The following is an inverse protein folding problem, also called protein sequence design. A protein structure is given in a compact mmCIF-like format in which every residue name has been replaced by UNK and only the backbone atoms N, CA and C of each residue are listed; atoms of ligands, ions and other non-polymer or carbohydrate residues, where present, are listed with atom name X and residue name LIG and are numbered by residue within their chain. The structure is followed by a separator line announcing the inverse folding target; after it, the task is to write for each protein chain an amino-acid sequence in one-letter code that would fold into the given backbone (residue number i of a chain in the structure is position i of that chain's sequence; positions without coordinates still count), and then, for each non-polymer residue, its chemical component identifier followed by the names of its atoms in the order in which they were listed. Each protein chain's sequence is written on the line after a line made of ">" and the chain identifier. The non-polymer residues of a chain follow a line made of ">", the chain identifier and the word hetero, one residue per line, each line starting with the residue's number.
data_IF_913742928318
#
_entry.id   IF_913742928318
#
_cell.length_a   1.000
_cell.length_b   1.000
_cell.length_c   1.000
_cell.angle_alpha   90.00
_cell.angle_beta   90.00
_cell.angle_gamma   90.00
#
_symmetry.space_group_name_H-M   'P 1'
#
loop_
_entity.id
_entity.type
_entity.pdbx_description
1 polymer ?
#
# COMPACT_ATOMS: atom_id res chain seq x y z
N UNK A 1 -13.85 -1.72 -37.07
CA UNK A 1 -15.21 -2.12 -37.90
C UNK A 1 -15.02 -3.35 -38.94
N UNK A 2 -15.89 -4.12 -38.89
CA UNK A 2 -15.47 -5.64 -39.38
C UNK A 2 -17.19 -5.34 -40.48
N UNK A 3 -16.80 -6.14 -41.67
CA UNK A 3 -17.47 -6.11 -42.72
C UNK A 3 -17.91 -7.41 -43.25
N UNK A 4 -19.51 -8.19 -43.54
CA UNK A 4 -19.41 -8.87 -44.11
C UNK A 4 -18.74 -9.39 -45.87
N UNK A 5 -18.79 -8.04 -46.36
CA UNK A 5 -18.24 -7.72 -47.74
C UNK A 5 -16.80 -8.23 -48.54
N UNK A 6 -15.57 -8.20 -47.38
CA UNK A 6 -14.01 -8.72 -47.19
C UNK A 6 -13.93 -9.35 -46.31
N UNK A 7 -14.43 -10.55 -46.41
CA UNK A 7 -14.02 -12.05 -45.96
C UNK A 7 -13.64 -11.77 -44.07
N UNK A 8 -14.85 -10.77 -43.03
CA UNK A 8 -14.46 -10.99 -42.03
C UNK A 8 -13.31 -9.39 -41.72
N UNK A 9 -12.35 -8.80 -42.14
CA UNK A 9 -11.20 -8.07 -42.32
C UNK A 9 -12.21 -6.64 -41.26
N UNK A 10 -11.38 -6.91 -39.97
CA UNK A 10 -11.37 -5.79 -39.06
C UNK A 10 -10.62 -4.76 -39.63
N UNK A 11 -10.99 -3.80 -39.63
CA UNK A 11 -10.94 -2.47 -39.89
C UNK A 11 -10.54 -1.31 -38.57
N UNK A 12 -9.28 -0.87 -37.86
CA UNK A 12 -8.95 0.16 -36.92
C UNK A 12 -8.93 1.28 -37.61
N UNK A 13 -9.13 2.09 -37.03
CA UNK A 13 -9.49 3.58 -37.20
C UNK A 13 -8.45 4.37 -35.65
N UNK A 14 -7.70 5.51 -36.08
CA UNK A 14 -7.34 6.58 -34.92
C UNK A 14 -7.96 7.37 -34.72
N UNK A 15 -9.15 7.92 -35.10
CA UNK A 15 -10.62 8.94 -34.85
C UNK A 15 -11.30 8.61 -35.01
N UNK A 16 -12.58 8.72 -34.27
CA UNK A 16 -13.99 8.54 -34.39
C UNK A 16 -14.55 9.33 -35.34
N UNK A 17 -15.13 9.26 -36.53
CA UNK A 17 -15.99 9.71 -37.25
C UNK A 17 -17.70 9.38 -37.04
N UNK A 18 -18.25 10.80 -38.10
CA UNK A 18 -19.47 10.17 -37.60
C UNK A 18 -20.34 9.23 -38.13
N UNK A 19 -21.32 8.39 -37.61
CA UNK A 19 -21.21 7.16 -37.40
C UNK A 19 -22.29 7.37 -39.33
N UNK A 20 -22.12 7.05 -40.19
CA UNK A 20 -22.45 6.26 -41.79
C UNK A 20 -23.51 5.29 -41.48
N UNK A 21 -24.50 4.73 -41.67
CA UNK A 21 -25.29 3.51 -42.07
C UNK A 21 -24.69 3.25 -43.26
N UNK A 22 -24.36 1.56 -42.96
CA UNK A 22 -24.05 0.62 -43.94
C UNK A 22 -24.63 -0.61 -43.59
N UNK A 23 -25.36 -1.43 -44.38
CA UNK A 23 -26.16 -2.48 -44.17
C UNK A 23 -24.63 -3.65 -43.93
N UNK A 24 -24.80 -4.41 -43.17
CA UNK A 24 -23.91 -5.63 -43.25
C UNK A 24 -22.30 -5.47 -42.52
N UNK A 25 -21.87 -4.27 -41.62
CA UNK A 25 -21.13 -3.77 -41.10
C UNK A 25 -21.39 -3.88 -39.44
N UNK A 26 -20.66 -4.08 -38.52
CA UNK A 26 -20.34 -3.87 -37.64
C UNK A 26 -19.58 -2.49 -37.17
N UNK A 27 -19.80 -2.27 -35.93
CA UNK A 27 -18.63 -1.00 -35.87
C UNK A 27 -18.88 -1.02 -33.95
N UNK A 28 -17.62 -0.83 -33.48
CA UNK A 28 -17.79 -0.92 -32.06
C UNK A 28 -16.70 0.30 -32.11
N UNK A 29 -17.20 1.71 -30.92
CA UNK A 29 -16.16 2.33 -31.16
C UNK A 29 -15.71 2.35 -29.52
N UNK A 30 -14.10 2.20 -29.78
CA UNK A 30 -13.51 2.14 -28.55
C UNK A 30 -13.50 3.36 -27.61
N UNK A 31 -13.76 3.02 -26.69
CA UNK A 31 -14.16 3.93 -25.42
C UNK A 31 -12.10 4.20 -25.05
N UNK A 32 -11.09 4.32 -25.50
CA UNK A 32 -10.24 4.42 -24.95
C UNK A 32 -10.28 5.84 -23.93
N UNK A 33 -10.45 4.70 -22.42
CA UNK A 33 -10.42 4.94 -21.18
C UNK A 33 -9.03 6.12 -21.15
N UNK A 34 -10.36 7.70 -20.94
CA UNK A 34 -9.05 8.80 -20.71
C UNK A 34 -9.02 8.23 -19.10
N UNK A 35 -7.49 7.89 -19.13
CA UNK A 35 -6.63 7.80 -18.12
C UNK A 35 -7.41 9.49 -17.18
N UNK A 36 -7.46 8.95 -16.07
CA UNK A 36 -8.72 10.42 -15.20
C UNK A 36 -7.21 11.05 -15.41
N UNK A 37 -7.00 12.61 -15.72
CA UNK A 37 -6.05 13.25 -15.76
C UNK A 37 -5.58 13.02 -14.21
N UNK A 38 -4.22 13.64 -14.05
CA UNK A 38 -3.54 13.17 -12.63
C UNK A 38 -4.48 14.54 -12.04
N UNK A 39 -5.26 13.82 -10.72
CA UNK A 39 -5.90 14.52 -9.84
C UNK A 39 -5.17 16.41 -9.49
N UNK A 40 -5.87 17.23 -9.55
CA UNK A 40 -5.18 18.38 -9.32
C UNK A 40 -4.49 18.87 -8.13
N UNK A 41 -3.33 18.92 -8.33
CA UNK A 41 -2.35 18.89 -6.91
C UNK A 41 -3.42 20.17 -6.41
N UNK A 42 -3.68 19.37 -5.05
CA UNK A 42 -3.81 21.13 -3.97
C UNK A 42 -2.16 21.72 -4.04
N UNK A 43 -2.33 22.92 -4.29
CA UNK A 43 -0.93 23.69 -4.55
C UNK A 43 -0.50 23.86 -2.44
N UNK A 44 -0.07 22.89 -2.26
CA UNK A 44 0.15 22.77 -0.74
C UNK A 44 0.85 23.97 0.05
N UNK A 45 1.72 24.55 -0.62
CA UNK A 45 2.60 25.75 -0.02
C UNK A 45 2.87 26.48 -1.48
N UNK A 46 2.35 27.98 -0.77
CA UNK A 46 2.90 28.94 -1.73
C UNK A 46 4.82 29.10 -1.61
N UNK A 47 5.24 29.09 -2.81
CA UNK A 47 6.46 29.36 -2.37
C UNK A 47 6.71 30.90 -3.05
N UNK A 48 7.85 31.13 -2.28
CA UNK A 48 8.35 33.04 -1.85
C UNK A 48 9.75 32.50 -2.35
N UNK A 49 10.40 33.64 -3.01
CA UNK A 49 12.01 34.17 -3.22
C UNK A 49 12.11 35.05 -2.49
N UNK A 50 13.39 34.98 -2.06
CA UNK A 50 13.97 35.98 -1.18
C UNK A 50 13.45 35.83 0.39
N UNK A 51 12.87 35.34 0.96
CA UNK A 51 12.35 35.50 1.68
C UNK A 51 12.69 34.11 2.94
N UNK A 52 13.13 34.23 4.11
CA UNK A 52 13.19 33.53 5.53
C UNK A 52 11.46 33.24 6.35
N UNK A 53 11.60 32.21 7.06
CA UNK A 53 10.10 32.60 7.57
C UNK A 53 11.09 32.43 9.32
N UNK A 54 10.61 33.27 10.16
CA UNK A 54 11.64 33.53 11.59
C UNK A 54 10.94 32.42 12.08
N UNK A 55 11.23 32.18 13.77
CA UNK A 55 10.80 31.32 14.35
C UNK A 55 11.69 30.00 14.54
N UNK A 56 11.06 29.31 15.62
CA UNK A 56 11.52 27.93 15.62
C UNK A 56 11.39 26.85 14.42
N UNK A 57 13.09 26.50 14.83
CA UNK A 57 13.18 24.88 13.37
C UNK A 57 12.66 23.78 14.23
N UNK A 58 11.49 23.19 13.75
CA UNK A 58 11.04 21.76 14.06
C UNK A 58 12.13 20.82 13.60
N UNK A 59 12.50 20.35 12.31
CA UNK A 59 13.38 19.67 11.67
C UNK A 59 14.26 20.29 10.79
N UNK A 60 15.69 19.70 10.53
CA UNK A 60 16.50 20.25 9.42
C UNK A 60 16.17 18.93 8.64
N UNK A 61 16.61 18.99 7.34
CA UNK A 61 16.45 17.87 6.12
C UNK A 61 18.08 18.37 4.85
N UNK A 62 18.78 18.23 4.90
CA UNK A 62 19.90 18.57 4.38
C UNK A 62 19.66 17.87 3.12
N UNK A 63 20.68 18.38 2.09
CA UNK A 63 20.21 17.57 0.48
C UNK A 63 19.59 17.48 -0.17
N UNK A 64 18.23 18.25 0.43
CA UNK A 64 16.66 18.61 -0.28
C UNK A 64 17.07 19.45 -1.41
N UNK A 65 15.38 19.24 -2.39
CA UNK A 65 15.43 20.60 -3.52
C UNK A 65 13.75 21.22 -2.66
N UNK A 66 14.12 22.48 -3.01
CA UNK A 66 13.27 23.18 -2.81
C UNK A 66 11.54 22.63 -2.85
N UNK A 67 11.68 22.18 -3.87
CA UNK A 67 10.34 21.40 -4.39
C UNK A 67 10.10 20.40 -3.60
N UNK A 68 10.39 19.56 -2.29
CA UNK A 68 10.43 18.35 -1.91
C UNK A 68 10.34 18.87 0.03
N UNK A 69 10.44 20.02 -0.33
CA UNK A 69 9.93 21.06 1.29
C UNK A 69 8.70 21.15 1.50
N UNK A 70 7.80 20.93 0.38
CA UNK A 70 6.06 21.35 0.73
C UNK A 70 6.11 20.13 1.43
N UNK A 71 6.14 19.24 0.98
CA UNK A 71 5.38 17.65 0.96
C UNK A 71 6.22 17.53 1.95
N UNK A 72 7.87 17.44 2.55
CA UNK A 72 7.79 17.50 3.88
C UNK A 72 7.53 17.92 5.11
N UNK A 73 7.41 19.25 4.72
CA UNK A 73 6.49 19.97 5.59
C UNK A 73 4.95 19.61 5.85
N UNK A 74 4.28 19.48 4.82
CA UNK A 74 2.61 18.59 4.85
C UNK A 74 2.98 17.73 5.68
N UNK A 75 4.07 16.63 5.99
CA UNK A 75 3.93 15.17 6.58
C UNK A 75 4.47 15.38 8.17
N UNK A 76 5.03 16.80 8.32
CA UNK A 76 5.61 16.97 9.84
C UNK A 76 4.56 17.51 10.75
N UNK A 77 4.52 16.85 11.67
CA UNK A 77 3.30 16.99 12.31
C UNK A 77 4.13 18.45 13.19
N UNK A 78 2.57 19.64 13.06
CA UNK A 78 3.11 20.87 13.77
C UNK A 78 3.94 22.06 12.70
N UNK A 79 4.54 21.54 11.60
CA UNK A 79 5.21 22.00 10.36
C UNK A 79 4.01 23.14 9.89
N UNK A 80 4.22 24.56 9.30
CA UNK A 80 3.21 25.59 9.19
C UNK A 80 4.07 26.07 7.97
N UNK A 81 5.37 26.34 8.12
CA UNK A 81 6.55 26.78 6.58
C UNK A 81 7.56 25.97 6.68
N UNK A 82 8.36 26.06 5.41
CA UNK A 82 9.58 25.98 5.63
C UNK A 82 10.19 26.64 4.74
N UNK A 83 11.87 26.83 5.14
CA UNK A 83 12.84 27.70 4.61
C UNK A 83 13.95 26.67 3.81
N UNK A 84 14.47 27.20 2.62
CA UNK A 84 15.19 26.09 1.84
C UNK A 84 16.51 27.24 1.41
N UNK A 85 17.57 26.75 1.30
CA UNK A 85 18.77 27.12 1.19
C UNK A 85 19.98 26.33 0.52
N UNK A 86 20.10 27.04 -0.80
CA UNK A 86 21.59 26.27 -1.29
C UNK A 86 22.55 26.77 -0.73
N UNK A 87 22.95 27.54 0.19
CA UNK A 87 24.04 27.82 0.78
C UNK A 87 24.80 26.85 2.25
N UNK A 88 23.71 25.83 2.57
CA UNK A 88 23.47 25.03 3.51
C UNK A 88 23.32 23.59 2.48
N UNK A 89 23.88 23.28 1.77
CA UNK A 89 24.42 22.17 0.85
C UNK A 89 22.33 21.63 0.83
N UNK A 90 21.62 22.92 0.20
CA UNK A 90 20.28 22.50 -0.05
C UNK A 90 19.27 22.17 1.08
N UNK A 91 19.42 23.08 2.22
CA UNK A 91 18.52 22.01 3.37
C UNK A 91 17.21 23.20 3.49
N UNK A 92 16.30 22.21 3.70
CA UNK A 92 14.95 22.53 4.21
C UNK A 92 14.98 22.66 5.99
N UNK A 93 14.93 23.74 6.37
CA UNK A 93 13.82 23.95 7.44
C UNK A 93 12.62 23.95 7.45
N UNK A 94 12.16 23.23 8.54
CA UNK A 94 10.88 22.94 8.75
C UNK A 94 10.67 23.68 9.99
N UNK A 95 9.19 24.71 9.82
CA UNK A 95 9.20 25.49 10.73
C UNK A 95 7.77 25.66 11.03
N UNK A 96 7.82 25.31 12.66
CA UNK A 96 6.09 25.90 13.32
C UNK A 96 5.49 27.31 13.46
N UNK A 97 6.01 28.14 12.61
CA UNK A 97 5.82 29.70 12.61
C UNK A 97 5.42 29.45 11.27
N UNK A 98 4.99 30.81 10.80
CA UNK A 98 4.92 31.18 9.37
C UNK A 98 5.10 32.55 8.78
N UNK A 99 5.56 33.30 10.12
CA UNK A 99 6.07 34.87 10.10
C UNK A 99 7.02 35.13 8.98
N UNK A 100 7.21 35.67 7.73
CA UNK A 100 8.11 36.03 7.02
C UNK A 100 9.24 37.16 7.03
N UNK A 101 9.90 37.10 6.88
CA UNK A 101 11.32 37.96 6.85
C UNK A 101 11.83 37.92 5.41
N UNK A 102 12.32 39.13 4.88
CA UNK A 102 13.29 39.25 3.86
C UNK A 102 14.53 38.87 4.03
N UNK A 103 14.70 37.77 3.11
CA UNK A 103 15.93 37.23 3.33
C UNK A 103 16.99 37.23 1.87
N UNK A 104 17.71 37.61 1.32
CA UNK A 104 17.99 37.34 -0.18
C UNK A 104 18.93 35.96 -0.67
N UNK A 105 18.06 35.48 -1.45
CA UNK A 105 18.64 33.99 -2.15
C UNK A 105 18.01 32.71 -1.56
N UNK A 106 17.39 32.95 -0.55
CA UNK A 106 16.14 31.99 0.34
C UNK A 106 15.13 32.00 -0.22
N UNK A 107 14.97 30.81 0.08
CA UNK A 107 13.11 30.50 -0.52
C UNK A 107 12.42 29.26 0.69
N UNK A 108 11.12 30.55 0.48
CA UNK A 108 10.32 30.12 1.63
C UNK A 108 9.24 29.58 1.33
N UNK A 109 8.39 28.23 2.00
CA UNK A 109 6.95 28.13 1.55
C UNK A 109 5.98 28.20 2.80
N UNK A 110 4.71 28.63 3.01
CA UNK A 110 4.01 28.62 3.70
C UNK A 110 2.94 27.47 3.36
N UNK A 111 2.69 26.40 4.24
CA UNK A 111 1.64 25.61 3.69
C UNK A 111 0.48 26.39 4.29
N UNK A 112 -0.83 26.38 3.20
CA UNK A 112 -2.06 26.67 2.90
C UNK A 112 -2.30 25.13 4.12
N UNK A 113 -3.44 25.23 4.78
CA UNK A 113 -4.12 24.36 6.00
C UNK A 113 -5.67 23.77 4.62
N UNK A 114 -4.92 22.74 4.31
CA UNK A 114 -5.74 21.78 4.01
C UNK A 114 -6.36 20.57 4.76
N UNK A 115 -7.84 20.97 5.16
CA UNK A 115 -8.44 19.54 5.78
C UNK A 115 -8.49 18.51 4.81
N UNK A 116 -8.06 17.61 5.18
CA UNK A 116 -8.18 16.25 4.20
C UNK A 116 -9.96 15.45 5.13
N UNK A 117 -10.85 15.58 4.08
CA UNK A 117 -11.84 15.19 5.07
C UNK A 117 -11.87 13.72 4.07
N UNK A 118 -11.88 12.05 5.20
CA UNK A 118 -11.87 10.72 4.62
C UNK A 118 -13.40 10.63 5.19
N UNK A 119 -13.41 9.79 3.57
CA UNK A 119 -15.08 9.48 3.38
C UNK A 119 -14.84 8.09 3.14
N UNK A 120 -16.08 7.11 3.54
CA UNK A 120 -16.10 5.65 3.74
C UNK A 120 -15.98 5.38 2.04
N UNK A 121 -15.51 5.02 1.28
CA UNK A 121 -15.77 4.48 -0.09
C UNK A 121 -15.74 2.77 -0.29
N UNK A 122 -15.16 1.97 0.61
CA UNK A 122 -15.01 0.62 0.32
C UNK A 122 -14.82 0.06 1.76
N UNK A 123 -15.45 -0.72 2.08
CA UNK A 123 -15.43 -2.17 2.73
C UNK A 123 -15.13 -3.36 2.94
N UNK A 124 -14.20 -4.39 3.32
CA UNK A 124 -13.97 -5.49 3.58
C UNK A 124 -14.55 -6.23 4.34
N UNK A 125 -15.11 -6.80 4.89
CA UNK A 125 -15.72 -7.88 5.99
C UNK A 125 -16.36 -9.14 5.61
N UNK A 126 -16.74 -9.87 6.99
CA UNK A 126 -17.17 -11.08 6.65
C UNK A 126 -18.17 -11.74 5.58
N UNK A 127 -19.30 -10.55 5.30
CA UNK A 127 -19.72 -10.50 4.53
C UNK A 127 -19.34 -10.36 3.27
N UNK A 128 -18.52 -10.16 2.80
CA UNK A 128 -18.02 -9.58 1.05
C UNK A 128 -16.77 -10.12 0.92
N UNK A 129 -15.99 -10.53 1.91
CA UNK A 129 -14.36 -10.40 2.18
C UNK A 129 -13.77 -11.58 0.81
N UNK A 130 -14.38 -12.88 0.82
CA UNK A 130 -13.61 -13.68 -0.70
C UNK A 130 -14.14 -13.41 -1.52
N UNK A 131 -15.44 -12.69 -1.60
CA UNK A 131 -16.51 -12.48 -3.04
C UNK A 131 -15.56 -11.37 -3.50
N UNK A 132 -14.89 -10.49 -2.49
CA UNK A 132 -13.72 -9.25 -3.38
C UNK A 132 -12.44 -9.48 -3.72
N UNK A 133 -11.91 -10.81 -3.24
CA UNK A 133 -10.84 -11.34 -3.89
C UNK A 133 -10.58 -12.68 -5.21
N UNK A 134 -9.70 -12.30 -6.08
CA UNK A 134 -9.09 -13.31 -6.70
C UNK A 134 -8.50 -14.18 -6.24
N UNK A 135 -8.51 -15.46 -6.36
CA UNK A 135 -7.67 -17.09 -5.61
C UNK A 135 -6.27 -17.13 -6.62
N UNK A 136 -5.24 -16.36 -6.59
CA UNK A 136 -4.25 -16.78 -6.88
C UNK A 136 -3.49 -18.77 -7.07
N UNK A 137 -3.51 -19.04 -7.84
CA UNK A 137 -3.38 -20.90 -8.37
C UNK A 137 -1.65 -21.64 -8.75
N UNK A 138 -1.24 -20.40 -9.09
CA UNK A 138 0.47 -20.80 -9.97
C UNK A 138 1.19 -21.01 -8.62
N UNK A 139 2.72 -21.14 -9.27
CA UNK A 139 3.66 -21.33 -8.55
C UNK A 139 4.01 -20.12 -8.18
N UNK A 140 4.34 -20.41 -6.87
CA UNK A 140 4.85 -18.93 -5.76
C UNK A 140 5.95 -18.26 -6.38
N UNK A 141 5.84 -16.73 -6.91
CA UNK A 141 6.54 -16.04 -7.65
C UNK A 141 8.12 -15.96 -6.18
N UNK A 142 7.90 -16.02 -5.18
CA UNK A 142 8.90 -16.31 -4.20
C UNK A 142 9.60 -17.52 -4.30
N UNK A 143 9.38 -18.98 -4.95
CA UNK A 143 9.36 -20.12 -4.69
C UNK A 143 9.23 -20.65 -3.62
N UNK A 144 8.53 -19.89 -2.70
CA UNK A 144 8.31 -20.94 -1.53
C UNK A 144 7.96 -22.27 -1.65
N UNK A 145 7.75 -23.02 -0.44
CA UNK A 145 7.07 -24.25 -0.52
C UNK A 145 5.67 -24.11 -0.07
N UNK A 146 4.99 -23.97 -1.17
CA UNK A 146 3.78 -23.45 -1.02
C UNK A 146 2.70 -24.19 -1.70
N UNK A 147 1.44 -24.41 -1.58
CA UNK A 147 0.31 -24.51 -2.27
C UNK A 147 -0.72 -24.18 -2.67
N UNK A 148 -0.82 -23.06 -3.10
CA UNK A 148 -1.91 -22.07 -3.46
C UNK A 148 -3.02 -22.20 -3.95
N UNK A 149 -4.31 -23.29 -3.22
CA UNK A 149 -5.41 -23.30 -3.51
C UNK A 149 -6.14 -22.32 -3.95
N UNK A 150 -7.29 -22.59 -4.86
CA UNK A 150 -8.25 -21.95 -5.32
C UNK A 150 -9.45 -21.96 -4.11
N UNK A 151 -10.67 -21.19 -4.00
CA UNK A 151 -11.87 -20.50 -3.04
C UNK A 151 -12.13 -22.12 -2.44
N UNK A 152 -12.35 -23.00 -3.57
CA UNK A 152 -13.37 -24.12 -3.40
C UNK A 152 -12.72 -25.18 -2.50
N UNK A 153 -11.47 -25.26 -2.85
CA UNK A 153 -10.22 -25.99 -2.11
C UNK A 153 -10.06 -25.76 -1.17
N UNK A 154 -9.75 -24.34 -0.81
CA UNK A 154 -9.46 -23.47 0.26
C UNK A 154 -10.56 -24.04 1.06
N UNK A 155 -11.94 -24.20 0.93
CA UNK A 155 -12.99 -23.90 1.45
C UNK A 155 -13.44 -25.51 2.34
N UNK A 156 -13.00 -26.48 1.31
CA UNK A 156 -12.74 -27.97 1.58
C UNK A 156 -11.76 -28.15 2.35
N UNK A 157 -10.56 -27.48 2.73
CA UNK A 157 -9.77 -28.03 3.50
C UNK A 157 -9.66 -26.72 4.99
N UNK A 158 -10.62 -26.35 5.16
CA UNK A 158 -10.76 -25.58 5.81
C UNK A 158 -9.97 -24.27 6.39
N UNK A 159 -8.99 -23.99 4.99
CA UNK A 159 -8.15 -22.81 5.14
C UNK A 159 -8.89 -21.64 5.37
N UNK A 160 -9.98 -21.69 4.79
CA UNK A 160 -10.99 -19.92 4.38
C UNK A 160 -11.60 -20.07 5.37
N UNK A 161 -12.45 -19.24 5.94
CA UNK A 161 -13.97 -19.52 6.52
C UNK A 161 -14.20 -17.99 7.40
N UNK A 162 -15.70 -18.04 7.25
CA UNK A 162 -15.99 -16.45 8.45
C UNK A 162 -16.52 -17.62 9.62
N UNK A 163 -16.13 -17.11 10.26
CA UNK A 163 -16.76 -17.34 12.15
C UNK A 163 -18.03 -16.78 12.81
N UNK A 164 -18.55 -17.33 13.54
CA UNK A 164 -19.53 -17.19 14.03
C UNK A 164 -19.65 -15.64 14.69
N UNK A 165 -18.73 -14.98 15.14
CA UNK A 165 -18.80 -13.85 15.33
C UNK A 165 -17.99 -13.04 14.32
N UNK A 166 -18.08 -13.10 13.51
CA UNK A 166 -18.40 -12.25 12.61
C UNK A 166 -16.52 -12.15 11.46
N UNK A 167 -16.02 -12.65 12.53
CA UNK A 167 -14.38 -12.62 11.78
C UNK A 167 -13.75 -13.70 10.93
N UNK A 168 -12.87 -12.80 9.87
CA UNK A 168 -12.71 -13.95 8.77
C UNK A 168 -11.52 -14.09 8.74
N UNK A 169 -11.35 -15.80 8.82
CA UNK A 169 -10.40 -16.57 9.33
C UNK A 169 -9.57 -17.06 7.86
N UNK A 170 -8.33 -16.60 7.73
CA UNK A 170 -7.56 -17.66 6.27
C UNK A 170 -6.27 -17.95 6.85
N UNK A 171 -5.90 -18.96 6.76
CA UNK A 171 -4.37 -19.53 7.05
C UNK A 171 -4.01 -21.24 6.22
N UNK A 172 -3.14 -21.98 6.41
CA UNK A 172 -2.89 -22.50 5.81
C UNK A 172 -3.24 -24.15 6.63
N UNK A 173 -2.79 -25.00 5.59
CA UNK A 173 -3.19 -26.12 6.52
C UNK A 173 -1.94 -26.65 7.80
N UNK A 174 -2.94 -27.23 8.72
CA UNK A 174 -1.86 -27.52 10.04
C UNK A 174 -2.16 -29.14 10.96
N UNK A 175 -2.57 -29.71 9.88
CA UNK A 175 -3.32 -31.28 9.29
C UNK A 175 -2.44 -32.48 9.08
N UNK A 176 -1.84 -31.93 8.19
CA UNK A 176 -1.37 -33.26 7.14
C UNK A 176 0.06 -33.04 6.50
N UNK A 177 1.01 -33.81 6.98
CA UNK A 177 2.07 -34.16 6.23
C UNK A 177 2.42 -33.69 4.72
N UNK A 178 3.11 -32.91 4.00
CA UNK A 178 3.32 -33.32 2.82
C UNK A 178 4.09 -34.43 2.34
N UNK A 179 3.13 -34.85 1.21
CA UNK A 179 3.62 -36.11 1.09
C UNK A 179 3.74 -36.30 -0.19
N UNK A 180 4.09 -36.83 -1.59
CA UNK A 180 3.66 -37.40 -2.78
C UNK A 180 4.09 -36.42 -3.79
N UNK A 181 5.05 -35.23 -3.52
CA UNK A 181 5.94 -34.32 -4.62
C UNK A 181 4.79 -33.08 -4.49
N UNK A 182 3.81 -32.75 -3.88
CA UNK A 182 3.16 -31.57 -3.78
C UNK A 182 4.14 -30.64 -4.10
N UNK A 183 3.29 -29.59 -4.15
CA UNK A 183 3.91 -28.10 -4.86
C UNK A 183 4.65 -27.70 -2.90
N UNK A 184 3.98 -27.82 -2.16
CA UNK A 184 4.09 -27.18 -0.41
C UNK A 184 2.79 -27.63 0.43
N UNK A 185 2.57 -26.77 1.19
CA UNK A 185 1.72 -26.60 1.87
C UNK A 185 0.93 -26.19 1.70
N UNK A 186 -0.36 -26.27 1.80
CA UNK A 186 -1.50 -25.62 1.20
C UNK A 186 -1.73 -24.60 1.82
N UNK A 187 -2.20 -23.20 1.39
CA UNK A 187 -2.36 -22.26 1.79
C UNK A 187 -3.06 -21.62 0.20
N UNK A 188 -3.52 -19.79 0.99
CA UNK A 188 -3.85 -19.13 -0.33
C UNK A 188 -3.06 -17.71 -0.30
N UNK A 189 -3.27 -17.29 -1.63
CA UNK A 189 -3.08 -15.62 -1.84
C UNK A 189 -4.15 -15.22 -2.94
N UNK A 190 -4.55 -13.92 -2.52
CA UNK A 190 -5.60 -13.05 -2.68
C UNK A 190 -5.09 -11.76 -2.77
N UNK A 191 -5.82 -12.03 -4.19
CA UNK A 191 -5.61 -10.07 -4.91
C UNK A 191 -6.75 -9.52 -5.40
N UNK A 192 -7.05 -8.28 -4.51
CA UNK A 192 -8.42 -7.81 -4.42
C UNK A 192 -8.93 -7.59 -5.94
N UNK A 193 -10.06 -7.28 -6.78
CA UNK A 193 -10.67 -7.18 -7.79
C UNK A 193 -10.61 -5.95 -7.78
N UNK A 194 -10.77 -5.39 -6.91
CA UNK A 194 -10.35 -3.50 -6.66
C UNK A 194 -8.54 -2.80 -7.00
N UNK A 195 -8.71 -2.18 -7.66
CA UNK A 195 -7.36 -1.66 -8.43
C UNK A 195 -7.41 -0.34 -7.38
N UNK A 196 -6.26 0.43 -6.60
CA UNK A 196 -6.12 1.60 -5.80
C UNK A 196 -4.95 2.76 -6.25
N UNK A 197 -5.29 3.73 -6.45
CA UNK A 197 -4.45 4.95 -6.97
C UNK A 197 -4.07 6.08 -5.46
N UNK A 198 -3.81 5.40 -4.33
CA UNK A 198 -4.32 6.41 -3.12
C UNK A 198 -5.82 5.66 -1.83
N UNK A 199 -5.10 6.19 -0.74
CA UNK A 199 -6.57 5.78 -0.17
C UNK A 199 -6.16 6.15 1.44
N UNK A 200 -7.18 5.90 2.68
CA UNK A 200 -6.80 5.63 3.76
C UNK A 200 -7.07 3.91 3.98
N UNK A 201 -6.60 3.51 4.60
CA UNK A 201 -6.47 2.18 4.10
C UNK A 201 -6.55 1.46 5.82
N UNK A 202 -7.87 1.27 6.46
CA UNK A 202 -7.91 0.78 8.17
C UNK A 202 -8.35 -0.59 8.05
N UNK A 203 -7.12 -1.36 8.46
CA UNK A 203 -6.92 -2.76 8.38
C UNK A 203 -6.61 -3.53 9.80
N UNK A 204 -8.27 -3.65 10.10
CA UNK A 204 -7.95 -4.00 11.61
C UNK A 204 -8.39 -5.65 11.93
N UNK A 205 -7.38 -6.24 12.78
CA UNK A 205 -6.50 -7.40 12.27
C UNK A 205 -6.17 -8.19 14.00
N UNK A 206 -6.65 -9.06 14.01
CA UNK A 206 -6.60 -10.08 15.71
C UNK A 206 -5.36 -10.63 15.69
N UNK A 207 -4.93 -11.70 14.53
CA UNK A 207 -4.38 -12.35 14.29
C UNK A 207 -3.36 -12.35 13.14
N UNK A 208 -1.88 -12.72 12.83
CA UNK A 208 -1.23 -12.78 12.36
C UNK A 208 -0.71 -13.60 11.57
N UNK A 209 -0.28 -14.99 11.08
CA UNK A 209 0.40 -16.04 10.60
C UNK A 209 1.52 -16.19 11.69
N UNK A 210 1.93 -16.63 12.07
CA UNK A 210 3.19 -17.33 13.22
C UNK A 210 3.74 -18.63 12.46
N UNK A 211 4.71 -19.18 12.89
CA UNK A 211 5.43 -20.66 12.64
C UNK A 211 6.76 -20.71 11.88
N UNK A 212 7.44 -21.61 12.19
CA UNK A 212 8.97 -21.71 11.43
C UNK A 212 8.59 -21.68 9.87
N UNK A 213 9.28 -20.67 9.51
CA UNK A 213 9.33 -21.03 7.86
C UNK A 213 8.12 -20.35 7.69
N UNK A 214 7.16 -19.64 7.95
CA UNK A 214 6.05 -18.70 7.62
C UNK A 214 6.73 -17.79 7.23
N UNK A 215 5.78 -16.86 5.98
CA UNK A 215 6.10 -15.49 5.02
C UNK A 215 5.27 -15.37 4.88
N UNK A 216 4.20 -14.54 5.91
CA UNK A 216 3.00 -13.87 5.23
C UNK A 216 3.32 -12.65 5.08
N UNK A 217 2.12 -12.13 4.43
CA UNK A 217 2.07 -10.73 4.01
C UNK A 217 0.91 -9.84 3.39
N UNK A 218 0.63 -8.87 4.10
CA UNK A 218 -0.06 -8.04 3.30
C UNK A 218 0.36 -6.67 2.89
N UNK A 219 0.02 -6.19 1.73
CA UNK A 219 0.70 -6.04 0.87
C UNK A 219 -0.14 -5.21 -0.35
N UNK A 220 0.68 -4.48 -1.07
CA UNK A 220 0.30 -3.97 -2.54
C UNK A 220 1.07 -4.30 -3.70
N UNK A 221 0.30 -4.26 -4.87
CA UNK A 221 1.37 -4.45 -5.69
C UNK A 221 0.58 -3.90 -7.23
N UNK A 222 1.44 -3.34 -7.69
CA UNK A 222 0.82 -2.28 -9.48
C UNK A 222 0.50 -3.67 -10.73
N UNK A 223 0.40 -3.21 -11.63
CA UNK A 223 0.32 -4.45 -12.43
C UNK A 223 1.05 -4.85 -13.40
N UNK A 224 2.23 -4.33 -13.54
CA UNK A 224 3.46 -4.52 -14.04
C UNK A 224 4.81 -4.28 -13.27
N UNK A 225 5.22 -5.42 -12.28
CA UNK A 225 6.13 -5.38 -11.24
C UNK A 225 7.72 -5.07 -12.07
N UNK A 226 8.63 -4.29 -11.38
CA UNK A 226 8.41 -3.73 -10.09
C UNK A 226 8.07 -2.35 -10.88
N UNK A 227 7.87 -2.23 -11.98
CA UNK A 227 7.56 -0.78 -12.76
C UNK A 227 6.67 0.00 -12.33
N UNK A 228 5.36 -0.75 -11.64
CA UNK A 228 4.13 -0.30 -11.27
C UNK A 228 4.20 -0.64 -9.75
N UNK A 229 5.23 -0.72 -8.99
CA UNK A 229 5.72 -0.42 -7.77
C UNK A 229 4.98 -1.82 -6.69
N UNK A 230 5.65 -2.01 -5.28
CA UNK A 230 5.55 -3.20 -4.53
C UNK A 230 5.22 -1.95 -3.35
N UNK A 231 4.23 -2.07 -2.32
CA UNK A 231 4.37 -1.60 -0.98
C UNK A 231 3.87 -2.56 0.06
N UNK A 232 4.15 -2.89 0.70
CA UNK A 232 4.50 -4.22 2.16
C UNK A 232 4.30 -3.68 3.22
N UNK A 233 3.00 -3.96 3.47
CA UNK A 233 2.55 -2.76 4.58
C UNK A 233 2.48 -4.02 6.17
N UNK A 234 2.42 -5.30 5.72
CA UNK A 234 2.43 -5.93 7.21
C UNK A 234 3.77 -7.85 6.47
N UNK A 235 4.58 -7.35 6.56
CA UNK A 235 6.09 -8.35 5.96
C UNK A 235 6.66 -8.85 7.26
N UNK A 236 6.90 -10.30 7.04
CA UNK A 236 7.73 -11.00 7.64
C UNK A 236 7.95 -11.97 7.71
N UNK A 237 9.01 -12.97 8.30
CA UNK A 237 9.20 -14.18 8.52
C UNK A 237 9.16 -14.85 9.76
N UNK A 238 9.22 -16.61 9.92
CA UNK A 238 8.41 -16.91 11.09
C UNK A 238 9.79 -16.64 12.30
N UNK A 239 9.12 -16.19 13.24
CA UNK A 239 10.61 -15.59 14.28
C UNK A 239 10.41 -13.97 14.71
N UNK A 240 10.11 -13.39 13.62
CA UNK A 240 10.34 -12.02 13.22
C UNK A 240 9.34 -11.37 14.59
N UNK A 241 9.99 -10.26 15.28
CA UNK A 241 9.00 -9.37 16.29
C UNK A 241 8.77 -8.10 15.96
N UNK A 242 9.36 -7.51 14.64
CA UNK A 242 9.47 -6.07 14.27
C UNK A 242 8.24 -6.75 13.05
N UNK A 243 7.47 -5.22 12.35
CA UNK A 243 6.47 -5.40 11.32
C UNK A 243 7.86 -4.81 10.41
N UNK A 244 8.30 -5.66 9.07
CA UNK A 244 8.98 -4.64 7.80
C UNK A 244 7.48 -4.24 7.24
N UNK A 245 7.99 -2.77 6.99
CA UNK A 245 7.29 -1.80 5.98
C UNK A 245 8.38 -1.81 4.82
N UNK A 246 7.88 -1.79 3.74
CA UNK A 246 8.74 -1.61 3.08
C UNK A 246 8.14 -1.23 1.18
N UNK A 247 9.05 -0.83 0.45
CA UNK A 247 8.63 -0.10 -0.73
C UNK A 247 9.66 -1.61 -1.83
N UNK A 248 9.32 -1.58 -2.71
CA UNK A 248 9.53 -2.02 -3.86
C UNK A 248 9.46 -1.40 -5.23
N UNK A 249 10.71 -0.73 -6.18
CA UNK A 249 10.26 -0.17 -7.25
C UNK A 249 11.14 -0.95 -8.32
N UNK A 250 11.17 -0.15 -9.51
CA UNK A 250 12.46 0.15 -10.53
C UNK A 250 13.23 1.25 -10.46
N UNK A 251 14.32 1.51 -10.93
CA UNK A 251 15.38 2.32 -10.47
C UNK A 251 14.98 3.73 -10.78
N UNK A 252 15.87 4.66 -9.56
CA UNK A 252 15.08 5.92 -9.41
C UNK A 252 14.24 6.23 -8.19
N UNK A 253 13.98 5.54 -7.20
CA UNK A 253 13.14 5.73 -6.31
C UNK A 253 14.52 5.50 -5.11
N UNK A 254 14.78 6.58 -4.35
CA UNK A 254 15.52 5.98 -2.80
C UNK A 254 15.17 7.25 -1.88
N UNK A 255 14.87 6.51 -0.76
CA UNK A 255 14.63 7.01 0.28
C UNK A 255 15.30 8.00 1.36
N UNK A 256 15.88 9.28 1.77
CA UNK A 256 16.55 9.81 2.69
C UNK A 256 16.78 9.31 3.95
N UNK A 257 18.08 8.75 4.60
CA UNK A 257 18.10 8.11 6.02
C UNK A 257 17.73 9.70 6.46
N UNK A 258 18.12 10.96 6.31
CA UNK A 258 17.08 11.87 7.39
C UNK A 258 15.93 12.04 7.35
N UNK A 259 15.26 11.05 6.63
CA UNK A 259 14.03 11.13 7.05
C UNK A 259 13.72 10.29 8.30
N UNK A 260 14.35 9.75 8.95
CA UNK A 260 14.52 9.24 10.48
C UNK A 260 13.83 9.75 11.23
N UNK A 261 13.71 10.88 11.15
CA UNK A 261 13.48 11.86 11.90
C UNK A 261 11.50 12.19 11.66
N UNK A 262 11.26 11.51 10.86
CA UNK A 262 9.44 11.92 10.32
C UNK A 262 8.32 10.66 11.12
N UNK A 263 9.63 9.61 11.35
CA UNK A 263 8.51 8.55 11.82
C UNK A 263 9.17 7.50 12.95
N UNK A 264 8.38 6.61 13.25
CA UNK A 264 8.80 6.36 14.64
C UNK A 264 9.58 4.95 14.70
N UNK A 265 9.09 4.08 13.47
CA UNK A 265 10.15 3.06 13.48
C UNK A 265 11.50 3.12 13.25
N UNK A 266 12.37 2.36 12.49
CA UNK A 266 14.20 2.54 12.30
C UNK A 266 14.41 2.03 10.95
N UNK A 267 14.75 2.38 9.76
CA UNK A 267 15.10 2.01 8.51
C UNK A 267 16.02 0.49 8.94
N UNK A 268 15.60 -0.22 7.76
CA UNK A 268 16.23 -1.85 8.11
C UNK A 268 17.29 -1.54 8.38
N UNK A 269 18.59 -2.46 8.81
CA UNK A 269 19.68 -2.56 8.23
C UNK A 269 20.26 -3.07 7.03
N UNK A 270 20.85 -2.09 6.08
CA UNK A 270 20.55 -2.63 4.46
C UNK A 270 21.52 -3.99 4.31
N UNK A 271 22.36 -4.23 3.22
CA UNK A 271 23.25 -5.21 3.14
C UNK A 271 25.05 -5.03 3.82
N UNK A 272 25.11 -3.23 3.92
CA UNK A 272 26.27 -3.21 4.57
C UNK A 272 26.01 -2.95 6.17
N UNK A 273 25.73 -3.67 7.12
CA UNK A 273 25.87 -3.10 8.68
C UNK A 273 26.10 -2.02 8.86
N UNK A 274 25.35 -1.02 9.37
CA UNK A 274 24.82 0.08 9.65
C UNK A 274 24.74 1.13 8.72
N UNK A 275 24.28 0.76 7.27
CA UNK A 275 23.73 1.50 6.61
C UNK A 275 22.26 1.03 6.32
N UNK A 276 21.63 2.36 6.15
CA UNK A 276 20.58 2.06 5.92
C UNK A 276 19.66 1.32 4.77
N UNK A 277 18.47 0.61 4.58
CA UNK A 277 18.20 0.66 3.75
C UNK A 277 17.11 1.46 2.74
N UNK A 278 17.79 2.09 2.32
CA UNK A 278 16.99 3.53 1.72
C UNK A 278 16.38 2.91 0.54
N UNK A 279 17.44 2.87 -0.58
CA UNK A 279 17.40 2.68 -1.81
C UNK A 279 16.08 1.65 -2.28
N UNK A 280 14.74 1.90 -2.94
CA UNK A 280 13.85 1.24 -3.50
C UNK A 280 14.18 0.43 -4.20
N UNK A 281 14.71 0.29 -5.08
CA UNK A 281 15.59 -0.22 -6.03
C UNK A 281 15.48 -2.04 -5.82
N UNK A 282 14.82 -2.52 -6.64
CA UNK A 282 14.84 -4.36 -6.17
C UNK A 282 16.38 -4.78 -6.61
N UNK A 283 16.86 -4.36 -7.48
CA UNK A 283 18.54 -4.47 -8.05
C UNK A 283 19.02 -3.60 -8.11
N UNK A 284 19.53 -2.89 -6.96
CA UNK A 284 20.72 -2.42 -6.63
C UNK A 284 21.70 -3.12 -6.16
N UNK A 285 22.54 -2.77 -6.59
CA UNK A 285 24.16 -3.57 -6.19
C UNK A 285 24.32 -3.13 -4.84
N UNK A 286 24.43 -2.23 -4.06
CA UNK A 286 24.28 -1.85 -2.78
C UNK A 286 23.76 -2.42 -1.84
N UNK A 287 22.67 -3.07 -2.24
CA UNK A 287 22.04 -3.65 -1.37
C UNK A 287 21.68 -5.35 -1.41
N UNK A 288 20.94 -5.82 -0.54
CA UNK A 288 20.39 -7.18 -0.82
C UNK A 288 19.89 -7.39 -1.77
N UNK A 289 19.97 -8.58 -2.60
CA UNK A 289 19.12 -8.90 -3.96
C UNK A 289 17.12 -8.58 -3.38
N UNK A 290 16.45 -7.72 -4.01
CA UNK A 290 15.24 -7.49 -3.77
C UNK A 290 15.24 -6.84 -2.39
N UNK A 291 16.03 -6.22 -1.36
CA UNK A 291 15.94 -5.40 -0.38
C UNK A 291 15.04 -4.37 0.17
N UNK A 292 15.00 -3.54 -1.24
CA UNK A 292 14.22 -2.07 -1.38
C UNK A 292 14.30 -1.32 0.19
N UNK A 293 13.48 -0.56 0.04
CA UNK A 293 13.54 0.68 0.89
C UNK A 293 12.84 0.06 2.45
N UNK A 294 13.62 0.03 3.41
CA UNK A 294 12.45 -0.93 4.45
C UNK A 294 12.45 0.00 5.85
N UNK A 295 11.45 0.02 6.18
CA UNK A 295 11.37 0.35 8.04
C UNK A 295 10.55 -0.63 8.61
N UNK A 296 11.52 -0.77 9.79
CA UNK A 296 11.24 -1.71 10.98
C UNK A 296 10.88 -0.72 11.82
N UNK A 297 8.98 -1.43 12.14
CA UNK A 297 8.18 -1.17 13.23
C UNK A 297 9.04 -2.08 14.21
N UNK A 298 8.31 -0.73 15.86
CA UNK A 298 9.38 -1.38 16.69
C UNK A 298 8.78 -2.61 17.48
N UNK A 299 9.74 -3.60 18.50
CA UNK A 299 9.53 -4.80 18.39
C UNK A 299 8.22 -5.25 18.99
N UNK A 300 7.52 -6.14 18.87
CA UNK A 300 6.06 -6.75 19.67
C UNK A 300 5.02 -6.31 18.47
N UNK A 301 5.05 -5.88 17.75
CA UNK A 301 4.18 -4.84 16.07
C UNK A 301 4.18 -6.10 14.98
N UNK A 302 4.66 -7.34 15.10
CA UNK A 302 4.26 -8.44 14.18
C UNK A 302 4.24 -9.72 15.28
N UNK A 303 4.02 -10.92 14.56
CA UNK A 303 3.88 -12.50 14.99
C UNK A 303 3.22 -12.42 16.26
N UNK A 304 3.98 -13.16 17.38
CA UNK A 304 3.39 -13.93 18.40
C UNK A 304 3.43 -12.48 19.30
N UNK A 305 3.82 -11.54 19.61
CA UNK A 305 3.88 -10.28 20.17
C UNK A 305 2.37 -9.22 20.05
N UNK A 306 2.29 -9.34 18.44
CA UNK A 306 1.11 -8.80 17.70
C UNK A 306 -0.15 -9.67 18.43
N UNK A 307 -0.26 -10.75 18.04
CA UNK A 307 -1.31 -11.97 18.01
C UNK A 307 -1.46 -12.04 20.06
N UNK A 308 -0.65 -11.68 20.77
CA UNK A 308 -1.00 -11.94 22.49
C UNK A 308 -1.39 -10.61 23.08
N UNK A 309 -1.10 -9.59 21.76
CA UNK A 309 -1.95 -8.50 22.22
C UNK A 309 -3.28 -8.16 21.86
N UNK A 310 -4.26 -9.51 21.29
CA UNK A 310 -5.02 -9.45 20.73
C UNK A 310 -4.89 -8.10 19.55
N UNK A 311 -3.73 -8.38 18.81
CA UNK A 311 -3.61 -7.30 17.11
C UNK A 311 -3.39 -6.40 17.88
N UNK A 312 -4.29 -4.81 16.80
CA UNK A 312 -4.36 -4.16 16.11
C UNK A 312 -5.07 -3.49 15.19
N UNK A 313 -4.71 -2.21 14.92
CA UNK A 313 -5.19 -1.50 13.72
C UNK A 313 -3.75 -0.88 12.82
N UNK A 314 -3.76 -1.61 11.67
CA UNK A 314 -2.66 -1.25 10.82
C UNK A 314 -3.16 -0.27 9.90
N UNK A 315 -2.73 1.06 10.06
CA UNK A 315 -3.50 2.32 8.88
C UNK A 315 -2.59 2.38 7.65
N UNK A 316 -2.46 2.47 6.33
CA UNK A 316 -1.67 2.93 5.58
C UNK A 316 -2.56 4.04 5.13
N UNK A 317 -1.96 5.27 5.14
CA UNK A 317 -2.62 6.14 4.20
C UNK A 317 -1.48 6.87 3.11
N UNK A 318 -1.92 6.46 2.15
CA UNK A 318 -1.60 7.12 0.67
C UNK A 318 -2.02 7.96 -0.16
N UNK A 319 -1.22 9.18 -0.12
CA UNK A 319 -1.69 10.50 -1.07
C UNK A 319 -0.58 10.23 -2.04
N UNK A 320 -1.43 9.88 -3.29
CA UNK A 320 -0.73 9.72 -4.52
C UNK A 320 0.27 10.28 -4.54
N UNK A 321 0.57 11.42 -4.69
CA UNK A 321 1.49 12.66 -5.10
C UNK A 321 2.34 12.84 -4.10
N UNK A 322 2.05 12.31 -2.93
CA UNK A 322 3.08 12.97 -1.69
C UNK A 322 3.69 12.02 -1.11
N UNK A 323 3.38 10.54 -0.61
CA UNK A 323 3.41 10.23 0.20
C UNK A 323 2.86 8.73 0.72
N UNK A 324 3.79 7.83 1.12
CA UNK A 324 2.95 6.74 1.99
C UNK A 324 3.06 6.69 3.27
N UNK A 325 2.36 6.51 4.48
CA UNK A 325 2.62 6.32 5.48
C UNK A 325 1.92 5.37 6.32
N UNK A 326 2.21 4.92 7.21
CA UNK A 326 1.76 3.58 8.12
C UNK A 326 1.75 3.67 9.20
N UNK A 327 1.51 3.38 10.00
CA UNK A 327 0.71 3.59 11.54
C UNK A 327 0.51 2.01 12.18
N UNK A 328 1.05 1.83 13.37
CA UNK A 328 0.75 0.27 13.57
C UNK A 328 0.36 0.80 15.02
N UNK A 329 -1.19 0.20 15.24
CA UNK A 329 -1.60 0.61 17.02
C UNK A 329 -1.87 -0.97 17.17
N UNK A 330 -1.32 -1.10 18.29
CA UNK A 330 -2.19 -2.54 19.34
C UNK A 330 -2.98 -2.22 19.36
N UNK A 331 -3.95 -2.96 19.71
CA UNK A 331 -5.38 -3.08 20.25
C UNK A 331 -5.72 -2.44 21.25
N UNK A 332 -4.96 -2.11 22.16
CA UNK A 332 -4.92 -1.05 23.35
C UNK A 332 -4.90 0.63 23.00
N UNK A 333 -4.64 1.03 21.93
CA UNK A 333 -3.88 2.14 21.28
C UNK A 333 -4.52 2.40 20.46
N UNK A 334 -5.73 1.83 19.65
CA UNK A 334 -6.47 2.69 18.48
C UNK A 334 -7.14 3.54 18.74
N UNK A 335 -6.77 4.70 17.89
CA UNK A 335 -7.56 5.88 17.78
C UNK A 335 -8.57 5.59 18.08
N UNK A 336 -9.92 6.69 18.52
CA UNK A 336 -11.03 6.76 19.20
C UNK A 336 -12.13 7.06 17.50
N UNK A 337 -11.44 7.95 16.92
CA UNK A 337 -11.54 8.21 15.27
C UNK A 337 -11.82 7.37 14.15
N UNK A 338 -10.94 6.27 14.73
CA UNK A 338 -10.82 5.33 13.79
C UNK A 338 -12.21 4.46 13.87
N UNK A 339 -12.20 3.96 15.53
CA UNK A 339 -13.43 3.16 16.05
C UNK A 339 -15.03 3.65 15.74
N UNK A 340 -14.96 5.33 15.49
CA UNK A 340 -16.11 5.87 15.55
C UNK A 340 -16.68 6.03 13.82
N UNK A 341 -15.57 5.46 12.72
CA UNK A 341 -15.73 5.86 11.19
C UNK A 341 -15.36 6.65 10.71
N UNK A 342 -14.38 7.83 12.02
CA UNK A 342 -14.40 9.21 11.17
C UNK A 342 -12.96 9.44 11.26
N UNK A 343 -12.06 8.52 10.93
CA UNK A 343 -10.33 8.57 10.34
C UNK A 343 -9.95 10.47 10.28
N UNK A 344 -9.04 10.59 11.51
CA UNK A 344 -8.48 11.59 10.91
C UNK A 344 -6.85 11.33 11.63
N UNK A 345 -6.16 11.18 10.43
CA UNK A 345 -4.86 10.83 10.70
C UNK A 345 -3.44 12.14 11.26
N UNK A 346 -4.30 12.88 11.04
CA UNK A 346 -3.48 14.19 10.98
C UNK A 346 -3.70 14.49 13.22
N UNK A 347 -4.42 13.86 13.40
CA UNK A 347 -4.25 13.69 15.36
C UNK A 347 -3.49 12.38 15.88
N UNK A 348 -3.24 11.31 15.04
CA UNK A 348 -2.90 10.12 15.00
C UNK A 348 -1.15 10.37 15.74
N UNK A 349 -0.78 11.65 15.36
CA UNK A 349 1.13 11.59 15.76
C UNK A 349 1.79 11.41 15.12
N UNK A 350 3.12 10.81 15.35
CA UNK A 350 4.26 10.27 14.17
C UNK A 350 3.74 8.74 14.11
N UNK A 351 3.66 8.72 11.90
CA UNK A 351 4.00 7.33 11.96
C UNK A 351 5.03 5.94 12.40
N UNK A 352 4.59 4.87 11.93
CA UNK A 352 5.64 4.39 12.36
C UNK A 352 6.83 3.99 10.65
N UNK A 353 6.12 4.20 9.80
CA UNK A 353 6.47 4.43 8.45
C UNK A 353 6.28 5.35 7.72
N UNK A 354 7.01 6.26 7.38
CA UNK A 354 6.98 7.30 6.08
C UNK A 354 7.89 7.18 4.96
N UNK A 355 7.29 6.77 3.53
CA UNK A 355 7.95 7.17 2.18
C UNK A 355 7.72 8.26 1.31
N UNK A 356 8.18 9.49 2.06
CA UNK A 356 7.89 10.78 1.09
C UNK A 356 8.27 10.97 -0.01
N UNK A 357 7.23 11.20 -1.27
CA UNK A 357 7.49 11.20 -3.02
C UNK A 357 8.19 12.64 -3.22
N UNK A 358 8.58 12.30 -3.84
CA UNK A 358 9.39 13.71 -4.17
C UNK A 358 10.59 13.85 -5.88
N UNK A 359 11.69 14.56 -5.75
CA UNK A 359 12.72 14.42 -6.80
C UNK A 359 13.64 13.19 -7.16
N UNK A 360 13.72 12.48 -5.53
CA UNK A 360 14.48 11.29 -5.53
C UNK A 360 13.57 10.20 -4.83
N UNK A 361 12.33 10.06 -4.97
CA UNK A 361 11.61 8.98 -5.51
C UNK A 361 9.99 9.70 -5.82
N UNK A 362 10.01 9.56 -7.72
CA UNK A 362 9.01 9.97 -7.76
C UNK A 362 7.61 9.17 -7.86
N UNK A 363 6.43 9.52 -7.74
CA UNK A 363 5.19 8.74 -7.40
C UNK A 363 4.61 7.83 -8.51
N UNK A 364 5.52 8.23 -9.42
CA UNK A 364 5.03 6.95 -10.50
C UNK A 364 5.19 6.05 -10.68
N UNK A 365 6.14 5.39 -9.97
CA UNK A 365 6.59 3.57 -9.29
C UNK A 365 5.49 3.03 -8.85
N UNK A 366 4.16 3.91 -8.08
CA UNK A 366 2.89 3.04 -7.84
C UNK A 366 1.18 3.80 -8.06
N UNK A 367 1.17 2.65 -9.02
CA UNK A 367 -0.06 3.03 -9.36
C UNK A 367 -1.12 1.65 -9.65
N UNK A 368 -2.45 1.74 -9.32
CA UNK A 368 -3.52 1.11 -9.98
C UNK A 368 -3.13 -0.32 -8.86
N UNK A 369 -2.61 -0.18 -7.55
CA UNK A 369 -2.11 -1.55 -7.28
C UNK A 369 -3.32 -2.27 -6.43
N UNK A 370 -3.29 -3.49 -6.91
CA UNK A 370 -4.40 -4.46 -6.00
C UNK A 370 -3.81 -4.52 -4.85
N UNK A 371 -4.04 -5.19 -3.54
CA UNK A 371 -4.05 -5.24 -2.59
C UNK A 371 -3.81 -6.96 -2.92
N UNK A 372 -3.06 -7.62 -1.68
CA UNK A 372 -2.67 -8.34 -1.75
C UNK A 372 -3.12 -9.17 -0.14
N UNK A 373 -3.04 -10.62 0.07
CA UNK A 373 -3.21 -11.09 0.76
C UNK A 373 -2.73 -12.65 0.82
N UNK A 374 -1.37 -13.47 1.61
CA UNK A 374 -0.86 -14.56 1.43
C UNK A 374 -0.50 -14.90 2.94
N UNK A 375 0.10 -16.03 2.53
CA UNK A 375 1.22 -16.65 3.35
C UNK A 375 1.83 -18.11 2.59
N UNK A 376 3.23 -17.53 2.58
CA UNK A 376 4.10 -18.52 1.78
C UNK A 376 4.71 -19.19 2.99
N UNK A 377 5.82 -20.11 2.69
CA UNK A 377 6.41 -20.89 3.33
C UNK A 377 8.08 -20.89 2.40
N UNK A 378 8.83 -20.53 3.67
CA UNK A 378 10.06 -20.96 2.98
C UNK A 378 10.69 -19.81 1.65
N UNK A 379 11.48 -20.52 0.77
CA UNK A 379 11.56 -19.67 -0.25
C UNK A 379 12.52 -18.46 -0.35
N UNK A 380 12.75 -17.93 -0.79
CA UNK A 380 13.87 -17.16 -1.07
C UNK A 380 14.03 -15.98 -0.07
N UNK A 381 13.18 -15.51 0.68
CA UNK A 381 13.36 -14.84 1.89
C UNK A 381 13.33 -16.01 2.90
N UNK A 382 12.91 -16.30 3.63
CA UNK A 382 12.60 -17.24 4.82
C UNK A 382 13.43 -18.63 4.81
N UNK A 383 13.01 -18.75 3.67
CA UNK A 383 14.02 -19.53 3.37
C UNK A 383 15.89 -19.82 3.61
N UNK A 384 16.18 -18.67 3.06
CA UNK A 384 17.36 -18.27 2.85
C UNK A 384 18.18 -18.19 4.03
N UNK A 385 17.17 -17.85 5.19
CA UNK A 385 17.57 -17.42 6.94
C UNK A 385 17.47 -17.99 7.33
N UNK A 386 16.65 -19.21 7.27
CA UNK A 386 16.16 -20.51 7.97
C UNK A 386 17.24 -20.98 8.57
N UNK A 387 17.41 -21.49 9.71
CA UNK A 387 18.70 -22.34 10.43
C UNK A 387 18.52 -23.36 9.84
N UNK A 388 19.68 -23.96 9.39
CA UNK A 388 19.95 -24.93 8.10
C UNK A 388 19.65 -24.72 6.51
N UNK A 389 19.12 -23.49 6.43
CA UNK A 389 19.22 -23.06 5.22
C UNK A 389 17.48 -23.58 4.44
N UNK A 390 17.46 -23.54 3.02
CA UNK A 390 16.04 -23.66 2.68
C UNK A 390 15.57 -24.90 3.04
N UNK A 391 16.36 -26.29 2.48
CA UNK A 391 16.11 -27.29 2.59
C UNK A 391 15.60 -27.98 3.96
N UNK A 392 16.18 -27.09 5.24
CA UNK A 392 16.02 -27.61 6.71
C UNK A 392 14.74 -27.01 6.93
N UNK A 393 14.23 -25.43 5.90
CA UNK A 393 12.87 -24.92 6.40
C UNK A 393 12.34 -25.84 5.54
N UNK A 394 11.86 -26.33 4.10
CA UNK A 394 10.94 -27.33 3.73
C UNK A 394 11.00 -28.47 4.35
N UNK A 395 11.74 -29.50 4.97
CA UNK A 395 11.67 -30.35 5.57
C UNK A 395 10.97 -30.13 7.07
N UNK A 396 11.15 -28.80 7.54
CA UNK A 396 9.89 -28.58 8.99
C UNK A 396 8.92 -28.60 8.43
N UNK A 397 8.75 -27.68 7.39
CA UNK A 397 7.26 -27.50 6.41
C UNK A 397 6.26 -28.45 6.15
N UNK A 398 7.01 -29.69 5.71
CA UNK A 398 6.94 -30.53 5.08
C UNK A 398 6.14 -31.97 6.72
N UNK A 399 6.80 -32.04 7.29
CA UNK A 399 6.73 -33.06 8.19
C UNK A 399 6.12 -32.80 9.64
N UNK A 400 6.03 -31.62 9.95
CA UNK A 400 5.65 -30.79 11.35
C UNK A 400 4.35 -29.85 11.25
N UNK A 401 2.83 -30.26 11.03
CA UNK A 401 1.76 -30.05 10.26
C UNK A 401 1.57 -29.07 11.81
N UNK A 402 1.40 -29.85 12.90
CA UNK A 402 1.42 -28.96 14.20
C UNK A 402 2.06 -27.96 14.51
N UNK A 403 2.69 -27.62 13.93
CA UNK A 403 3.53 -26.08 13.87
C UNK A 403 3.00 -24.81 13.52
N UNK A 404 1.57 -25.14 12.39
CA UNK A 404 1.62 -24.30 11.75
C UNK A 404 -0.03 -24.28 12.07
N UNK A 405 -0.25 -24.37 13.30
CA UNK A 405 -1.69 -24.17 14.03
C UNK A 405 -2.16 -22.36 14.23
N UNK A 406 -0.56 -22.00 14.45
CA UNK A 406 -0.64 -20.64 14.51
C UNK A 406 -0.52 -19.92 13.25
N UNK A 407 -0.46 -20.01 12.05
CA UNK A 407 -0.29 -20.22 10.43
C UNK A 407 -1.22 -19.31 10.36
N UNK A 408 -2.30 -18.39 10.51
CA UNK A 408 -3.51 -17.60 10.13
C UNK A 408 -3.72 -15.96 10.20
N UNK A 409 -4.34 -15.55 9.45
CA UNK A 409 -4.76 -14.68 9.68
C UNK A 409 -6.25 -14.44 10.12
N UNK A 410 -6.56 -13.59 11.22
CA UNK A 410 -7.83 -13.63 11.24
C UNK A 410 -7.68 -11.87 11.46
N UNK A 411 -8.66 -11.33 10.95
CA UNK A 411 -9.42 -10.58 10.15
C UNK A 411 -10.55 -9.89 11.10
N UNK A 412 -10.86 -8.58 11.05
CA UNK A 412 -11.91 -7.90 11.51
C UNK A 412 -12.85 -7.33 10.37
N UNK A 413 -11.67 -6.62 9.57
CA UNK A 413 -12.27 -5.76 8.55
C UNK A 413 -11.18 -5.38 7.72
N UNK A 414 -11.51 -4.45 6.66
CA UNK A 414 -10.61 -3.59 6.20
C UNK A 414 -11.56 -2.54 5.78
N UNK A 415 -11.32 -1.05 5.87
CA UNK A 415 -11.87 0.04 5.73
C UNK A 415 -11.49 0.69 4.86
N UNK A 416 -11.55 1.02 3.90
CA UNK A 416 -10.88 1.96 2.84
C UNK A 416 -11.82 3.61 3.06
N UNK A 417 -11.01 4.39 3.29
CA UNK A 417 -11.35 5.69 2.52
C UNK A 417 -10.84 6.88 1.65
N UNK A 418 -11.63 7.19 1.05
CA UNK A 418 -10.70 8.38 -0.14
C UNK A 418 -11.57 9.59 0.29
N UNK A 419 -10.60 10.51 0.15
CA UNK A 419 -10.85 11.75 0.33
C UNK A 419 -11.50 12.06 -1.03
N UNK A 420 -12.52 13.76 -0.71
CA UNK A 420 -13.23 14.06 -1.74
C UNK A 420 -12.70 14.57 -3.13
N UNK A 421 -11.25 14.18 -3.44
CA UNK A 421 -10.51 14.51 -4.49
C UNK A 421 -10.09 12.81 -5.26
N UNK A 422 -10.48 11.83 -4.38
CA UNK A 422 -10.33 10.62 -4.88
C UNK A 422 -11.75 9.97 -5.21
N UNK A 423 -12.30 10.85 -6.16
CA UNK A 423 -13.74 10.31 -6.84
C UNK A 423 -13.29 9.16 -7.07
N UNK A 424 -14.47 7.81 -6.81
CA UNK A 424 -14.02 6.23 -6.89
C UNK A 424 -14.11 5.93 -8.35
N UNK A 425 -13.40 5.43 -9.27
CA UNK A 425 -13.47 4.52 -10.16
C UNK A 425 -14.95 3.91 -9.89
N UNK A 426 -16.02 4.40 -10.53
CA UNK A 426 -16.96 2.90 -10.12
C UNK A 426 -16.76 1.96 -11.39
N UNK A 427 -17.02 0.62 -10.54
CA UNK A 427 -17.02 -0.75 -11.30
C UNK A 427 -18.00 0.09 -12.71
N UNK A 428 -17.83 0.26 -13.76
CA UNK A 428 -18.75 0.15 -15.18
C UNK A 428 -18.89 -1.54 -15.67
N UNK A 429 -19.31 -2.47 -14.89
CA UNK A 429 -19.88 -3.56 -14.46
C UNK A 429 -21.13 -4.07 -14.81
N UNK A 430 -21.93 -2.72 -13.68
CA UNK A 430 -23.46 -3.11 -13.40
C UNK A 430 -24.23 -2.00 -13.62
N UNK A 431 -23.52 -0.91 -14.54
CA UNK A 431 -24.74 0.06 -14.59
C UNK A 431 -25.69 -0.03 -16.05
N UNK A 432 -26.35 -0.67 -16.04
CA UNK A 432 -27.73 -0.56 -16.67
C UNK A 432 -28.54 0.35 -16.02
N UNK A 433 -29.25 1.07 -16.24
CA UNK A 433 -30.47 2.11 -16.27
C UNK A 433 -30.49 2.31 -14.47
N UNK A 434 -29.88 3.61 -14.32
CA UNK A 434 -31.00 4.59 -13.36
C UNK A 434 -29.50 5.24 -12.76
N UNK A 435 -29.59 6.97 -12.87
CA UNK A 435 -28.68 7.82 -12.16
C UNK A 435 -28.90 7.83 -11.22
N UNK A 436 -27.99 7.62 -10.07
CA UNK A 436 -27.53 7.64 -8.59
C UNK A 436 -26.07 8.50 -8.09
N UNK A 437 -26.02 9.05 -7.90
CA UNK A 437 -25.18 10.44 -6.64
C UNK A 437 -24.03 10.56 -6.96
N UNK A 438 -23.66 11.71 -7.28
CA UNK A 438 -22.76 12.01 -7.20
C UNK A 438 -23.20 13.76 -6.74
N UNK A 439 -22.43 14.28 -6.02
CA UNK A 439 -22.93 15.73 -5.29
C UNK A 439 -24.18 15.91 -4.38
N UNK A 440 -23.90 16.11 -3.14
CA UNK A 440 -25.27 16.20 -2.69
C UNK A 440 -25.67 17.52 -2.72
N UNK A 441 -27.20 18.13 -3.43
CA UNK A 441 -27.39 18.86 -3.69
C UNK A 441 -28.73 18.47 -4.04
N UNK A 442 -29.85 17.72 -3.36
CA UNK A 442 -31.25 17.37 -4.41
C UNK A 442 -32.20 18.38 -3.73
N UNK A 443 -32.50 19.70 -3.96
CA UNK A 443 -33.36 20.81 -3.71
C UNK A 443 -34.86 19.66 -4.36
N UNK A 444 -35.65 19.78 -3.80
CA UNK A 444 -36.62 19.31 -4.70
C UNK A 444 -37.40 19.58 -6.22
N UNK A 445 -37.64 18.59 -6.51
CA UNK A 445 -38.39 18.48 -8.12
C UNK A 445 -39.15 17.19 -7.78
N UNK A 446 -40.10 17.31 -7.79
CA UNK A 446 -41.12 15.87 -8.17
C UNK A 446 -41.44 16.28 -9.68
N UNK A 447 -41.47 15.72 -10.48
CA UNK A 447 -42.05 15.38 -11.71
C UNK A 447 -42.86 13.71 -11.85
N UNK A 448 -43.55 14.20 -12.20
CA UNK A 448 -44.94 13.31 -12.59
C UNK A 448 -44.95 11.92 -13.32
#
# INVERSE_FOLDING_TARGET
>A
MISSYNGGTCWLKSITGPLIYAPGNIVGILNKTVVPSPLPSINKCTMQNNTDISGNNLINIPNSQPSDCCNLCYITQGCKAYTWSSVSNGTCWLKSSSTTSFNNGIIAGVLTPATINWTLSETYNSANFYSKFNFYTDGDPTHGFVDYVNQSVAQQLGLISVNSNGTIYMGADHTSKITGGKRGRPSVRLSSKAAYNGGLFIHDLLHMPVGPGTWPAYWFVGPDWPNNGEADIIEGIGGNTMNAVTLHTADGCTMRKEYQQLFTGTFADGKTHGVPATDCFIQDWGQQPNEGCSIDAPGGTYGDGFNSANGGVIALEWEKNDFMRVWVFMRNNVPADITQGTPNPSNWGKPTAVFPFGSNCPSIYFNNMNLIYDLTFCGDWAGSVYPGGNGACIANVQNNPQDYSGAYWLINSIKVYQNGLTSCVADLGACQRRQDCCSGLCFNLQCQ
#
